data_IF_496643303755
#
_entry.id   IF_496643303755
#
_cell.length_a   1.000
_cell.length_b   1.000
_cell.length_c   1.000
_cell.angle_alpha   90.00
_cell.angle_beta   90.00
_cell.angle_gamma   90.00
#
_symmetry.space_group_name_H-M   'P 1'
#
loop_
_entity.id
_entity.type
_entity.pdbx_description
1 polymer ?
#
# COMPACT_ATOMS: atom_id res chain seq x y z
N UNK A 1 -17.83 15.58 8.48
CA UNK A 1 -17.51 16.95 8.10
C UNK A 1 -17.30 17.41 6.89
N UNK A 2 -18.03 16.81 5.64
CA UNK A 2 -18.41 16.72 4.67
C UNK A 2 -19.45 17.48 4.34
N UNK A 3 -20.64 17.31 4.72
CA UNK A 3 -21.86 17.56 4.54
C UNK A 3 -22.16 18.60 5.18
N UNK A 4 -21.65 19.13 5.93
CA UNK A 4 -22.15 20.69 6.52
C UNK A 4 -21.65 22.20 5.53
N UNK A 5 -21.23 21.32 4.71
CA UNK A 5 -20.83 22.68 3.72
C UNK A 5 -21.09 22.49 2.36
N UNK A 6 -22.17 21.35 2.40
CA UNK A 6 -23.40 21.43 0.95
C UNK A 6 -24.96 22.11 1.44
N UNK A 7 -25.25 22.77 1.08
CA UNK A 7 -26.30 23.10 0.97
C UNK A 7 -27.82 21.85 0.58
N UNK A 8 -27.59 21.10 -0.51
CA UNK A 8 -28.20 20.34 -1.02
C UNK A 8 -27.67 18.81 -1.12
N UNK A 9 -28.83 17.79 -0.45
CA UNK A 9 -28.44 16.73 0.05
C UNK A 9 -27.73 15.64 -0.83
N UNK A 10 -28.25 15.50 -2.20
CA UNK A 10 -28.25 15.17 -3.07
C UNK A 10 -26.16 15.23 -3.48
N UNK A 11 -25.76 15.90 -3.37
CA UNK A 11 -24.66 17.02 -3.18
C UNK A 11 -23.39 16.11 -2.06
N UNK A 12 -23.90 15.67 -1.28
CA UNK A 12 -23.17 15.09 0.02
C UNK A 12 -23.73 13.66 0.60
N UNK A 13 -24.36 12.70 -0.65
CA UNK A 13 -25.60 11.62 -0.52
C UNK A 13 -24.46 10.76 0.85
N UNK A 14 -24.67 9.57 1.44
CA UNK A 14 -23.83 9.00 1.63
C UNK A 14 -23.71 7.97 0.67
N UNK A 15 -22.60 7.30 0.45
CA UNK A 15 -22.11 6.39 -0.53
C UNK A 15 -22.33 4.88 -0.27
N UNK A 16 -22.56 3.96 -1.04
CA UNK A 16 -22.83 2.92 -1.29
C UNK A 16 -21.86 1.60 -1.64
N UNK A 17 -21.70 0.19 -1.41
CA UNK A 17 -20.65 -0.42 -2.40
C UNK A 17 -20.38 -0.70 -3.41
N UNK A 18 -21.72 -0.27 -4.28
CA UNK A 18 -21.62 -0.19 -5.84
C UNK A 18 -21.18 1.02 -6.39
N UNK A 19 -21.33 1.47 -5.39
CA UNK A 19 -20.38 3.22 -5.77
C UNK A 19 -18.81 3.15 -5.50
N UNK A 20 -18.90 2.20 -4.65
CA UNK A 20 -17.44 2.18 -4.30
C UNK A 20 -16.73 1.04 -5.37
N UNK A 21 -17.39 0.18 -5.34
CA UNK A 21 -16.77 -0.74 -6.77
C UNK A 21 -16.51 -0.17 -8.05
N UNK A 22 -18.04 0.58 -8.71
CA UNK A 22 -17.70 1.68 -9.70
C UNK A 22 -16.31 2.80 -9.27
N UNK A 23 -15.77 3.13 -8.38
CA UNK A 23 -15.05 4.33 -8.21
C UNK A 23 -13.73 3.15 -8.44
N UNK A 24 -13.19 1.72 -7.83
CA UNK A 24 -12.20 1.20 -8.09
C UNK A 24 -11.80 0.70 -9.50
N UNK A 25 -12.98 0.41 -10.07
CA UNK A 25 -13.36 0.09 -11.65
C UNK A 25 -12.71 0.58 -12.47
N UNK A 26 -13.05 2.22 -11.98
CA UNK A 26 -12.66 3.53 -12.78
C UNK A 26 -11.20 3.83 -12.72
N UNK A 27 -10.47 3.51 -11.35
CA UNK A 27 -8.81 3.39 -11.07
C UNK A 27 -8.31 2.56 -11.63
N UNK A 28 -8.80 0.95 -11.91
CA UNK A 28 -8.06 -0.03 -12.78
C UNK A 28 -8.44 0.25 -14.49
N UNK A 29 -9.33 1.12 -14.67
CA UNK A 29 -9.68 1.37 -16.16
C UNK A 29 -8.25 2.35 -16.74
N UNK A 30 -8.19 3.56 -15.53
CA UNK A 30 -7.62 4.44 -15.71
C UNK A 30 -6.17 3.92 -16.36
N UNK A 31 -5.97 2.71 -15.44
CA UNK A 31 -4.18 2.18 -15.16
C UNK A 31 -4.39 1.48 -16.54
N UNK A 32 -5.40 1.06 -16.84
CA UNK A 32 -4.90 -0.26 -18.09
C UNK A 32 -4.87 0.67 -19.50
N UNK A 33 -5.73 1.85 -19.46
CA UNK A 33 -5.51 2.81 -20.24
C UNK A 33 -4.48 4.08 -20.40
N UNK A 34 -3.37 3.40 -19.27
CA UNK A 34 -2.39 4.48 -19.46
C UNK A 34 -2.71 6.50 -19.24
N UNK A 35 -3.95 5.98 -18.35
CA UNK A 35 -3.97 7.55 -18.62
C UNK A 35 -3.64 7.77 -16.83
N UNK A 36 -3.73 7.49 -16.55
CA UNK A 36 -3.47 8.25 -14.97
C UNK A 36 -2.59 9.28 -14.38
N UNK A 37 -2.03 9.92 -15.58
CA UNK A 37 -1.63 11.42 -15.34
C UNK A 37 -1.99 12.19 -16.35
N UNK A 38 -3.69 11.81 -16.54
CA UNK A 38 -4.89 12.63 -16.86
C UNK A 38 -5.26 13.19 -16.21
N UNK A 39 -5.70 14.52 -16.56
CA UNK A 39 -6.69 14.94 -15.93
C UNK A 39 -8.75 14.69 -16.09
N UNK A 40 -8.99 14.59 -14.61
CA UNK A 40 -10.20 13.68 -14.76
C UNK A 40 -11.44 14.43 -15.19
N UNK A 41 -10.93 16.03 -15.92
CA UNK A 41 -11.77 16.92 -16.62
C UNK A 41 -11.02 16.23 -17.96
N UNK A 42 -10.27 16.01 -18.60
CA UNK A 42 -9.91 15.42 -19.88
C UNK A 42 -10.39 14.30 -20.21
N UNK A 43 -10.63 13.53 -18.84
CA UNK A 43 -10.91 11.77 -18.73
C UNK A 43 -12.62 11.64 -19.03
N UNK A 44 -13.13 12.71 -18.85
CA UNK A 44 -14.78 12.73 -18.83
C UNK A 44 -15.51 13.62 -20.11
N UNK A 45 -14.18 14.08 -20.82
CA UNK A 45 -15.10 15.14 -22.21
C UNK A 45 -15.83 14.10 -22.76
N UNK A 46 -16.54 14.48 -23.41
CA UNK A 46 -17.32 13.79 -24.87
C UNK A 46 -16.93 14.09 -25.91
N UNK A 47 -16.12 15.19 -26.19
CA UNK A 47 -15.46 15.23 -27.71
C UNK A 47 -14.87 14.35 -28.34
N UNK A 48 -14.63 12.57 -27.91
CA UNK A 48 -14.18 12.00 -28.67
C UNK A 48 -12.92 11.52 -28.35
N UNK A 49 -12.15 12.85 -26.94
CA UNK A 49 -11.02 12.83 -26.47
C UNK A 49 -10.89 12.14 -24.90
N UNK A 50 -11.76 12.12 -24.36
CA UNK A 50 -12.39 11.35 -23.28
C UNK A 50 -12.46 9.69 -23.15
N UNK A 51 -13.09 8.87 -22.40
CA UNK A 51 -13.56 7.66 -21.80
C UNK A 51 -14.97 7.64 -21.57
N UNK A 52 -15.58 7.46 -22.86
CA UNK A 52 -17.04 7.36 -22.37
C UNK A 52 -17.42 6.00 -21.62
N UNK A 53 -16.64 5.36 -21.41
CA UNK A 53 -17.37 4.21 -20.45
C UNK A 53 -16.87 4.94 -19.24
N UNK A 54 -16.58 6.18 -18.69
CA UNK A 54 -16.63 6.77 -17.17
C UNK A 54 -17.26 6.90 -16.77
N UNK A 55 -18.06 8.23 -17.99
CA UNK A 55 -19.38 8.94 -17.93
C UNK A 55 -20.44 8.24 -17.95
N UNK A 56 -20.54 7.10 -18.57
CA UNK A 56 -21.21 5.92 -18.54
C UNK A 56 -21.72 5.28 -17.16
N UNK A 57 -20.58 5.16 -16.23
CA UNK A 57 -20.38 4.54 -14.66
C UNK A 57 -20.75 5.68 -13.68
N UNK A 58 -20.23 6.78 -13.88
CA UNK A 58 -20.78 7.97 -12.75
C UNK A 58 -20.37 9.17 -13.12
N UNK A 59 -20.58 10.18 -12.84
CA UNK A 59 -20.69 11.64 -13.09
C UNK A 59 -19.00 11.73 -12.68
N UNK A 60 -18.47 12.85 -13.31
CA UNK A 60 -17.02 13.26 -12.70
C UNK A 60 -17.24 14.05 -11.52
N UNK A 61 -18.36 14.65 -11.28
CA UNK A 61 -18.13 15.18 -9.99
C UNK A 61 -18.36 14.45 -9.06
N UNK A 62 -19.26 13.00 -8.87
CA UNK A 62 -19.20 11.91 -8.17
C UNK A 62 -17.83 11.73 -7.92
N UNK A 63 -16.96 10.87 -8.62
CA UNK A 63 -15.51 10.42 -8.87
C UNK A 63 -15.14 11.42 -8.40
N UNK A 64 -14.44 12.92 -7.96
CA UNK A 64 -13.94 13.31 -7.39
C UNK A 64 -14.52 13.99 -6.21
N UNK A 65 -15.43 13.98 -5.96
CA UNK A 65 -16.47 13.87 -4.67
C UNK A 65 -15.79 12.62 -3.61
N UNK A 66 -15.99 11.54 -4.19
CA UNK A 66 -15.69 9.92 -3.40
C UNK A 66 -13.78 10.15 -3.29
N UNK A 67 -12.75 10.54 -4.23
CA UNK A 67 -11.88 10.28 -4.25
C UNK A 67 -11.27 11.84 -2.96
N UNK A 68 -12.56 12.47 -2.86
CA UNK A 68 -11.60 13.71 -1.57
C UNK A 68 -12.39 13.65 -0.47
N UNK A 69 -13.20 12.31 0.01
CA UNK A 69 -13.90 11.84 1.02
C UNK A 69 -13.55 10.38 1.32
N UNK A 70 -12.95 9.65 0.74
CA UNK A 70 -12.78 8.10 1.06
C UNK A 70 -11.26 8.21 2.35
N UNK A 71 -12.12 7.51 3.61
CA UNK A 71 -11.30 6.97 4.83
C UNK A 71 -11.52 5.79 4.90
N UNK A 72 -10.17 5.47 5.80
CA UNK A 72 -10.01 3.86 5.74
C UNK A 72 -9.80 3.43 7.48
N UNK A 73 -10.27 5.20 8.24
CA UNK A 73 -9.96 4.35 10.01
C UNK A 73 -11.33 5.46 10.35
N UNK A 74 -11.84 5.07 11.40
CA UNK A 74 -12.52 5.82 12.20
C UNK A 74 -12.18 6.57 12.82
N UNK A 75 -12.87 8.41 12.67
CA UNK A 75 -12.44 9.35 13.33
C UNK A 75 -12.61 9.58 15.16
N UNK A 76 -13.17 8.92 15.55
CA UNK A 76 -13.50 9.11 16.58
C UNK A 76 -12.35 8.70 17.95
N UNK A 77 -11.73 7.38 17.34
CA UNK A 77 -10.72 7.16 18.14
C UNK A 77 -9.10 7.28 17.50
N UNK A 78 -9.67 8.11 16.40
CA UNK A 78 -7.80 8.67 15.78
C UNK A 78 -7.04 9.30 16.72
N UNK A 79 -7.18 9.79 17.41
CA UNK A 79 -6.37 10.41 18.45
C UNK A 79 -5.44 9.98 19.15
N UNK A 80 -5.99 9.19 20.03
CA UNK A 80 -5.54 7.77 20.57
C UNK A 80 -4.42 6.94 19.60
N UNK A 81 -5.15 6.36 18.39
CA UNK A 81 -4.16 5.64 18.00
C UNK A 81 -3.07 6.23 16.95
N UNK A 82 -3.12 7.53 16.92
CA UNK A 82 -2.25 8.11 16.70
C UNK A 82 -0.91 8.58 17.78
N UNK A 83 -1.23 8.26 18.82
CA UNK A 83 -0.11 8.39 19.69
C UNK A 83 0.99 7.32 19.90
N UNK A 84 0.23 5.84 18.94
CA UNK A 84 1.22 4.84 19.44
C UNK A 84 1.56 4.22 17.35
N UNK A 85 0.79 5.00 16.76
CA UNK A 85 1.37 4.14 15.34
C UNK A 85 0.77 5.51 14.28
N UNK A 86 1.91 5.49 13.81
CA UNK A 86 2.02 7.17 12.55
C UNK A 86 1.35 6.62 11.83
N UNK A 87 1.10 5.18 11.12
CA UNK A 87 0.36 4.74 10.01
C UNK A 87 -0.89 4.06 9.85
N UNK A 88 -1.70 4.86 11.37
CA UNK A 88 -2.86 4.62 11.84
C UNK A 88 -4.26 4.71 10.75
N UNK A 89 -3.67 5.68 9.84
CA UNK A 89 -4.91 6.29 9.16
C UNK A 89 -5.81 4.94 8.14
N UNK A 90 -4.78 3.78 7.63
CA UNK A 90 -4.50 2.95 7.14
C UNK A 90 -3.99 1.37 7.39
N UNK A 91 -3.15 1.42 8.75
CA UNK A 91 -3.56 0.58 9.57
C UNK A 91 -4.37 -0.75 8.88
N UNK A 92 -5.24 -1.05 9.20
CA UNK A 92 -6.76 -1.74 9.30
C UNK A 92 -6.64 -2.28 7.63
N UNK A 93 -6.71 -1.54 6.85
CA UNK A 93 -7.27 -1.76 5.33
C UNK A 93 -5.89 -2.36 4.67
N UNK A 94 -5.00 -2.42 4.81
CA UNK A 94 -2.94 -2.39 4.53
C UNK A 94 -2.98 -4.30 5.36
N UNK A 95 -3.36 -4.18 6.58
CA UNK A 95 -3.23 -5.45 7.09
C UNK A 95 -4.04 -6.17 6.48
N UNK A 96 -5.47 -6.04 6.10
CA UNK A 96 -6.68 -6.30 5.93
C UNK A 96 -6.14 -7.21 4.26
N UNK A 97 -5.19 -6.17 3.52
CA UNK A 97 -4.61 -6.04 2.32
C UNK A 97 -3.79 -7.59 2.61
N UNK A 98 -2.46 -6.95 3.08
CA UNK A 98 -1.84 -8.35 3.65
C UNK A 98 -1.97 -9.38 3.73
N UNK A 99 -2.98 -9.59 4.86
CA UNK A 99 -3.12 -10.75 5.10
C UNK A 99 -3.99 -12.04 4.08
N UNK A 100 -4.61 -11.25 3.07
CA UNK A 100 -5.40 -12.20 1.85
C UNK A 100 -4.06 -12.44 0.32
N UNK A 101 -2.97 -11.39 0.49
CA UNK A 101 -1.72 -11.42 -0.27
C UNK A 101 -0.86 -13.00 0.30
N UNK A 102 -1.07 -13.13 1.90
CA UNK A 102 -0.19 -14.58 2.32
C UNK A 102 -1.24 -15.26 2.18
N UNK A 103 -2.45 -15.47 2.20
CA UNK A 103 -3.37 -16.68 2.21
C UNK A 103 -4.26 -17.06 0.62
N UNK A 104 -3.85 -16.20 -0.41
CA UNK A 104 -4.02 -16.44 -1.28
C UNK A 104 -3.76 -17.20 -2.42
N UNK A 105 -1.67 -17.66 -1.80
CA UNK A 105 -1.29 -18.13 -3.01
C UNK A 105 0.33 -18.59 -2.29
N UNK A 106 0.89 -19.89 -2.25
CA UNK A 106 2.08 -20.39 -1.80
C UNK A 106 2.98 -19.98 -2.66
N UNK A 107 4.16 -19.44 -2.19
CA UNK A 107 4.97 -19.34 -3.02
C UNK A 107 6.11 -20.11 -3.74
N UNK A 108 6.98 -20.10 -4.45
CA UNK A 108 7.68 -21.35 -4.77
C UNK A 108 9.32 -21.51 -3.80
N UNK A 109 10.09 -22.07 -4.57
CA UNK A 109 11.45 -22.69 -3.38
C UNK A 109 12.45 -20.79 -3.78
N UNK A 110 11.82 -20.20 -4.59
CA UNK A 110 13.04 -19.13 -3.95
C UNK A 110 12.17 -17.70 -4.08
N UNK A 111 12.17 -16.99 -3.10
CA UNK A 111 11.56 -15.37 -2.88
C UNK A 111 12.66 -14.22 -2.56
N UNK A 112 12.56 -13.37 -2.87
CA UNK A 112 12.87 -12.02 -3.13
C UNK A 112 12.41 -11.17 -1.75
N UNK A 113 13.23 -10.80 -1.03
CA UNK A 113 13.37 -9.43 -0.04
C UNK A 113 13.66 -8.26 -0.63
N UNK A 114 13.19 -7.45 -0.67
CA UNK A 114 13.22 -5.77 -1.49
C UNK A 114 12.40 -4.60 -1.17
N UNK A 115 12.95 -3.60 -1.26
CA UNK A 115 11.72 -2.32 -1.02
C UNK A 115 11.34 -1.64 -2.48
N UNK A 116 10.39 -1.19 -2.27
CA UNK A 116 9.61 -0.20 -3.23
C UNK A 116 9.56 1.29 -2.40
N UNK A 117 9.46 1.68 -3.44
CA UNK A 117 8.96 3.55 -3.38
C UNK A 117 7.56 3.70 -3.82
N UNK A 118 6.15 3.92 -3.15
CA UNK A 118 5.48 4.56 -3.76
C UNK A 118 5.47 5.78 -3.56
N UNK A 119 5.48 6.68 -4.68
CA UNK A 119 5.73 8.05 -4.93
C UNK A 119 5.15 9.05 -4.27
N UNK A 120 5.14 9.67 -3.64
CA UNK A 120 4.37 10.76 -3.05
C UNK A 120 4.98 11.65 -2.63
N UNK A 121 4.79 13.32 -2.90
CA UNK A 121 4.82 14.45 -2.79
C UNK A 121 4.33 15.30 -1.48
N UNK A 122 3.66 14.67 -0.81
CA UNK A 122 2.38 14.87 -0.35
C UNK A 122 3.87 15.21 1.48
N UNK A 123 2.67 15.91 2.46
CA UNK A 123 2.83 16.11 3.62
C UNK A 123 2.61 14.40 4.59
N UNK A 124 3.88 13.81 4.61
CA UNK A 124 3.63 12.66 5.48
C UNK A 124 4.81 12.46 6.19
N UNK A 125 4.44 12.11 7.81
CA UNK A 125 5.28 12.13 8.65
C UNK A 125 6.64 11.00 8.81
N UNK A 126 6.39 9.97 7.37
CA UNK A 126 7.73 8.70 7.19
C UNK A 126 7.45 8.84 5.89
N UNK A 127 7.30 9.62 5.01
CA UNK A 127 7.87 10.28 3.53
C UNK A 127 9.47 10.24 3.65
N UNK A 128 10.37 9.54 3.11
CA UNK A 128 11.41 8.70 2.46
C UNK A 128 11.92 9.72 1.07
N UNK A 129 13.45 10.24 1.22
CA UNK A 129 13.93 10.36 -0.06
C UNK A 129 14.77 9.31 -0.51
N UNK A 130 14.65 8.78 -1.44
CA UNK A 130 16.39 7.93 -2.15
C UNK A 130 16.44 8.03 -3.59
N UNK A 131 18.11 8.91 -3.55
CA UNK A 131 18.51 9.41 -4.26
C UNK A 131 18.42 8.82 -5.54
N UNK A 132 18.80 7.23 -5.59
CA UNK A 132 19.13 6.44 -6.78
C UNK A 132 17.46 5.85 -7.29
N UNK A 133 16.11 6.64 -6.92
CA UNK A 133 15.17 5.95 -7.56
C UNK A 133 14.92 7.24 -8.60
N UNK A 134 14.55 7.03 -9.65
CA UNK A 134 13.60 7.82 -10.87
C UNK A 134 12.60 8.89 -10.23
N UNK A 135 11.95 8.69 -9.24
CA UNK A 135 10.90 9.09 -8.42
C UNK A 135 11.81 9.45 -6.91
N UNK A 136 12.05 10.26 -6.51
CA UNK A 136 13.35 10.63 -5.36
C UNK A 136 12.41 10.50 -3.88
N UNK A 137 11.23 10.66 -3.97
CA UNK A 137 9.82 10.72 -2.73
C UNK A 137 9.00 10.23 -3.17
N UNK A 138 8.81 9.59 -1.42
CA UNK A 138 7.89 8.30 -1.48
C UNK A 138 7.69 7.99 -0.22
N UNK A 139 6.77 7.10 0.17
CA UNK A 139 6.83 5.77 1.27
C UNK A 139 7.28 4.47 0.79
N UNK A 140 8.00 4.25 1.76
CA UNK A 140 9.05 3.08 1.54
C UNK A 140 8.15 1.79 1.93
N UNK A 141 8.45 1.26 1.54
CA UNK A 141 7.30 -0.23 1.14
C UNK A 141 8.75 -1.63 1.42
N UNK A 142 8.85 -1.98 2.15
CA UNK A 142 9.57 -3.90 2.16
C UNK A 142 8.53 -4.68 1.72
N UNK A 143 8.97 -5.69 0.49
CA UNK A 143 8.11 -6.85 0.09
C UNK A 143 8.97 -8.00 0.15
N UNK A 144 8.17 -9.02 0.16
CA UNK A 144 8.52 -10.56 0.17
C UNK A 144 7.66 -10.81 -0.91
N UNK A 145 8.51 -11.06 -2.63
CA UNK A 145 7.85 -11.32 -3.78
C UNK A 145 8.38 -13.31 -3.59
N UNK A 146 7.75 -13.83 -4.65
CA UNK A 146 7.96 -14.88 -5.21
C UNK A 146 8.74 -14.94 -6.48
N UNK A 147 9.89 -15.61 -6.96
CA UNK A 147 10.97 -14.79 -8.14
C UNK A 147 10.52 -15.37 -9.33
N UNK A 148 9.71 -16.51 -9.16
CA UNK A 148 9.10 -17.45 -10.71
C UNK A 148 7.69 -16.68 -11.26
N UNK A 149 6.65 -16.11 -10.28
CA UNK A 149 5.32 -15.48 -10.77
C UNK A 149 5.67 -14.11 -10.51
N UNK A 150 6.61 -13.61 -10.07
CA UNK A 150 6.59 -11.98 -9.35
C UNK A 150 5.39 -12.01 -8.48
N UNK A 151 4.54 -12.69 -7.65
CA UNK A 151 3.71 -12.71 -6.55
C UNK A 151 4.13 -11.74 -5.52
N UNK A 152 3.40 -10.78 -4.87
CA UNK A 152 3.58 -9.96 -4.03
C UNK A 152 2.91 -10.96 -2.48
N UNK A 153 3.69 -11.71 -1.73
CA UNK A 153 3.31 -12.44 -0.30
C UNK A 153 3.24 -11.51 0.96
N UNK A 154 4.14 -11.14 0.68
CA UNK A 154 4.28 -10.00 2.66
C UNK A 154 4.54 -9.02 1.87
N UNK A 155 3.98 -7.32 3.13
CA UNK A 155 4.48 -6.15 2.57
C UNK A 155 4.43 -5.17 3.78
N UNK A 156 5.73 -5.02 4.39
CA UNK A 156 5.41 -4.02 5.39
C UNK A 156 5.88 -2.76 5.02
N UNK A 157 4.82 -1.67 5.84
CA UNK A 157 5.34 0.15 5.41
C UNK A 157 6.37 0.83 6.58
N UNK A 158 7.40 0.93 6.10
CA UNK A 158 8.10 1.55 6.92
C UNK A 158 7.58 3.21 7.37
N UNK A 159 7.55 2.95 8.64
CA UNK A 159 6.78 4.03 8.93
C UNK A 159 7.68 5.17 9.95
N UNK A 160 9.23 4.95 9.84
CA UNK A 160 10.21 5.41 10.10
C UNK A 160 10.30 5.22 11.86
N UNK A 161 10.89 5.96 12.42
CA UNK A 161 10.71 5.57 13.59
C UNK A 161 9.13 5.86 14.64
N UNK A 162 8.74 5.00 15.15
CA UNK A 162 7.54 5.20 15.83
C UNK A 162 6.77 5.16 16.94
N UNK A 163 6.09 6.47 17.63
CA UNK A 163 6.15 6.75 19.12
C UNK A 163 6.23 5.37 20.06
N UNK A 164 6.30 5.46 21.01
CA UNK A 164 6.20 4.52 22.42
C UNK A 164 5.33 4.14 22.11
N UNK A 165 5.18 2.40 22.05
CA UNK A 165 3.87 1.64 22.09
C UNK A 165 4.28 0.27 21.43
N UNK A 166 3.01 -0.30 20.95
CA UNK A 166 3.27 -1.81 19.92
C UNK A 166 3.55 -1.79 18.70
N UNK A 167 3.96 -0.53 18.30
CA UNK A 167 4.37 -0.39 17.21
C UNK A 167 5.80 0.39 16.79
N UNK A 168 6.57 0.57 18.19
CA UNK A 168 7.72 0.94 18.35
C UNK A 168 8.54 -0.41 18.25
N UNK A 169 8.73 -0.71 16.92
CA UNK A 169 9.56 -2.08 16.95
C UNK A 169 10.76 -1.91 16.12
N UNK A 170 11.76 -2.73 15.62
CA UNK A 170 13.33 -2.57 15.31
C UNK A 170 13.32 -2.67 14.11
N UNK A 171 13.60 -1.61 13.05
CA UNK A 171 13.24 -0.79 11.91
C UNK A 171 15.16 -1.43 11.38
N UNK A 172 15.84 -2.24 11.36
CA UNK A 172 17.28 -3.38 11.58
C UNK A 172 16.66 -3.91 10.04
N UNK A 173 17.92 -3.45 9.20
CA UNK A 173 16.96 -4.65 8.20
C UNK A 173 17.05 -6.28 8.77
N UNK A 174 17.91 -6.89 9.29
CA UNK A 174 17.41 -8.20 9.81
C UNK A 174 16.53 -8.43 10.58
N UNK A 175 15.89 -7.58 11.69
CA UNK A 175 14.81 -7.52 12.15
C UNK A 175 13.52 -7.50 10.98
N UNK A 176 13.16 -6.33 10.12
CA UNK A 176 12.71 -6.41 8.84
C UNK A 176 12.64 -7.64 8.23
N UNK A 177 13.82 -8.64 7.64
CA UNK A 177 13.85 -9.42 6.96
C UNK A 177 12.75 -10.53 7.60
N UNK A 178 13.62 -10.90 8.93
CA UNK A 178 12.90 -11.34 9.79
C UNK A 178 11.09 -11.71 9.96
N UNK A 179 10.77 -10.52 10.04
CA UNK A 179 9.35 -9.91 10.22
C UNK A 179 8.73 -10.38 8.88
N UNK A 180 9.26 -10.11 7.22
CA UNK A 180 8.74 -10.57 6.15
C UNK A 180 8.85 -11.96 6.05
N UNK A 181 9.73 -12.53 6.16
CA UNK A 181 9.97 -13.92 5.78
C UNK A 181 9.14 -14.90 6.60
N UNK A 182 8.46 -14.20 8.08
CA UNK A 182 7.52 -15.17 8.71
C UNK A 182 6.84 -15.94 8.32
N UNK A 183 5.77 -15.27 7.25
CA UNK A 183 4.89 -16.52 6.83
C UNK A 183 5.51 -17.74 6.02
N UNK A 184 6.37 -18.22 5.65
CA UNK A 184 7.52 -19.00 5.09
C UNK A 184 8.39 -19.70 5.90
N UNK A 185 8.70 -19.14 7.23
CA UNK A 185 9.69 -19.41 7.96
C UNK A 185 8.91 -20.99 8.47
N UNK A 186 10.29 -21.68 8.50
CA UNK A 186 10.56 -23.51 8.96
C UNK A 186 9.84 -24.44 7.35
N UNK A 187 10.17 -23.92 5.98
CA UNK A 187 9.85 -24.31 4.86
C UNK A 187 11.23 -24.76 3.65
N UNK A 188 12.29 -24.53 3.96
CA UNK A 188 13.03 -25.08 3.60
C UNK A 188 13.19 -23.95 2.03
N UNK A 189 12.73 -22.67 2.16
CA UNK A 189 13.00 -21.71 0.92
C UNK A 189 14.35 -21.17 1.08
N UNK A 190 14.91 -20.35 -0.01
CA UNK A 190 15.46 -19.63 -0.47
C UNK A 190 15.25 -18.19 -0.51
N UNK A 191 15.95 -17.23 0.17
CA UNK A 191 15.66 -15.90 0.08
C UNK A 191 17.12 -15.26 -0.46
N UNK A 192 16.56 -14.60 -1.74
CA UNK A 192 17.06 -13.47 -2.41
C UNK A 192 17.23 -12.72 -1.55
N UNK A 193 18.33 -11.34 -1.94
CA UNK A 193 17.95 -9.93 -1.18
C UNK A 193 19.10 -9.19 -1.48
N UNK A 194 19.24 -8.36 -1.62
CA UNK A 194 20.01 -7.06 -1.53
C UNK A 194 20.94 -6.67 -0.79
N UNK A 195 22.13 -6.09 -1.01
CA UNK A 195 23.16 -5.90 0.28
C UNK A 195 22.74 -5.36 1.29
N UNK A 196 21.93 -4.52 1.33
CA UNK A 196 21.07 -3.86 2.80
C UNK A 196 20.20 -4.87 3.60
N UNK A 197 20.10 -5.87 3.25
CA UNK A 197 19.08 -6.86 4.08
C UNK A 197 20.37 -8.16 3.96
N UNK A 198 21.33 -8.47 3.21
CA UNK A 198 21.90 -9.59 3.23
C UNK A 198 23.17 -9.30 4.70
N UNK A 199 23.10 -10.03 5.78
CA UNK A 199 23.95 -10.00 6.38
C UNK A 199 24.51 -11.52 6.69
N UNK A 200 25.82 -11.69 7.50
CA UNK A 200 26.44 -13.71 7.76
C UNK A 200 25.44 -13.47 8.72
N UNK A 201 25.29 -12.50 9.62
CA UNK A 201 24.74 -12.98 11.07
C UNK A 201 23.04 -13.17 10.65
N UNK A 202 22.99 -12.71 9.89
CA UNK A 202 20.91 -13.23 9.14
C UNK A 202 20.93 -14.32 8.73
N UNK A 203 22.31 -14.55 7.61
CA UNK A 203 21.95 -15.81 7.21
C UNK A 203 22.36 -17.14 7.90
N UNK A 204 23.27 -16.79 9.47
CA UNK A 204 22.92 -17.66 10.40
C UNK A 204 21.92 -18.22 11.23
N UNK A 205 21.23 -16.79 11.13
CA UNK A 205 19.97 -17.17 12.34
C UNK A 205 18.56 -17.83 11.07
N UNK A 206 18.61 -16.78 9.99
CA UNK A 206 18.15 -18.15 9.08
C UNK A 206 17.94 -19.23 8.80
N UNK A 207 19.26 -19.92 8.57
CA UNK A 207 19.35 -21.53 8.46
C UNK A 207 19.39 -21.68 9.82
N UNK A 208 19.49 -21.68 10.96
CA UNK A 208 19.52 -22.28 12.66
C UNK A 208 17.72 -22.16 13.27
N UNK A 209 17.37 -21.09 12.73
CA UNK A 209 15.83 -20.81 13.70
C UNK A 209 15.11 -20.77 12.62
N UNK A 210 14.65 -20.94 11.16
CA UNK A 210 14.24 -20.59 10.34
C UNK A 210 13.95 -21.50 9.25
N UNK A 211 15.15 -22.02 9.18
CA UNK A 211 14.99 -23.14 7.92
C UNK A 211 14.90 -22.56 6.73
N UNK A 212 15.85 -21.50 6.17
CA UNK A 212 15.63 -20.97 5.29
C UNK A 212 17.20 -20.46 4.99
N UNK A 213 17.38 -20.23 3.78
CA UNK A 213 18.90 -19.94 3.51
C UNK A 213 18.43 -18.19 2.52
N UNK A 214 19.73 -17.64 3.07
CA UNK A 214 19.74 -16.40 2.17
C UNK A 214 21.00 -16.29 1.48
#
# INVERSE_FOLDING_TARGET
MARSSYSRERDASDTNYKEIKALIGILYMTGAMKCSHRSSEDLWQSDGTGADIFACVMSERLFRFLLRCIRFDDIRERTQRKEIDKNTHIRSIFENFVSNCKKSYSISEYACVNEKLQLFCGRCSFRQYISNKPGRYGIKIFALCDNGTYYTSNLEIHAGKQPDGPFSIDNSASEVVKRLVSPISKTGRNITADNWFASVSLAEELLKNHNLTL
#
